data_IF_880623199905
#
_entry.id   IF_880623199905
#
_cell.length_a   1.000
_cell.length_b   1.000
_cell.length_c   1.000
_cell.angle_alpha   90.00
_cell.angle_beta   90.00
_cell.angle_gamma   90.00
#
_symmetry.space_group_name_H-M   'P 1'
#
loop_
_entity.id
_entity.type
_entity.pdbx_description
1 polymer ?
#
# COMPACT_ATOMS: atom_id res chain seq x y z
N UNK A 1 7.25 -20.32 42.74
CA UNK A 1 7.38 -19.25 41.29
C UNK A 1 6.93 -18.02 42.70
N UNK A 2 7.61 -16.95 42.08
CA UNK A 2 7.42 -15.51 42.56
C UNK A 2 5.98 -14.91 42.13
N UNK A 3 4.87 -14.19 42.87
CA UNK A 3 3.94 -13.72 42.48
C UNK A 3 3.92 -12.74 41.27
N UNK A 4 4.56 -12.13 40.95
CA UNK A 4 4.77 -11.14 39.66
C UNK A 4 5.01 -11.85 38.46
N UNK A 5 5.45 -13.04 39.13
CA UNK A 5 5.98 -14.09 36.99
C UNK A 5 4.61 -14.31 36.78
N UNK A 6 4.07 -15.01 37.75
CA UNK A 6 2.55 -15.35 37.69
C UNK A 6 1.40 -14.66 37.69
N UNK A 7 1.67 -13.28 37.46
CA UNK A 7 0.69 -11.85 36.77
C UNK A 7 1.57 -12.30 35.83
N UNK A 8 2.59 -11.60 35.64
CA UNK A 8 3.03 -11.02 34.03
C UNK A 8 2.63 -12.78 33.14
N UNK A 9 2.72 -13.70 33.24
CA UNK A 9 2.23 -15.00 32.39
C UNK A 9 0.94 -14.81 32.06
N UNK A 10 -0.02 -14.50 33.57
CA UNK A 10 -1.84 -14.76 32.62
C UNK A 10 -2.09 -13.43 32.26
N UNK A 11 -1.14 -12.02 32.57
CA UNK A 11 -1.84 -10.83 31.35
C UNK A 11 -1.19 -11.58 29.84
N UNK A 12 0.15 -11.71 30.01
CA UNK A 12 0.75 -12.02 28.80
C UNK A 12 -0.20 -13.09 27.81
N UNK A 13 -0.38 -14.15 28.32
CA UNK A 13 -1.92 -15.49 27.74
C UNK A 13 -2.89 -14.95 27.41
N UNK A 14 -3.15 -13.76 28.22
CA UNK A 14 -4.86 -13.28 27.74
C UNK A 14 -3.98 -12.45 26.69
N UNK A 15 -3.04 -11.73 26.34
CA UNK A 15 -2.82 -10.70 25.09
C UNK A 15 -2.62 -11.90 23.89
N UNK A 16 -2.03 -13.12 24.58
CA UNK A 16 -2.10 -13.52 22.93
C UNK A 16 -2.97 -14.65 22.47
N UNK A 17 -4.29 -14.53 23.39
CA UNK A 17 -5.48 -15.05 22.80
C UNK A 17 -6.05 -13.85 22.68
N UNK A 18 -5.92 -12.46 22.52
CA UNK A 18 -6.30 -12.27 21.46
C UNK A 18 -5.68 -11.43 20.38
N UNK A 19 -5.04 -12.31 19.59
CA UNK A 19 -4.24 -12.21 18.44
C UNK A 19 -4.69 -11.54 17.47
N UNK A 20 -6.55 -12.08 16.77
CA UNK A 20 -7.01 -11.95 16.42
C UNK A 20 -7.35 -10.06 15.50
N UNK A 21 -6.84 -9.51 17.17
CA UNK A 21 -7.19 -8.06 17.07
C UNK A 21 -5.87 -7.33 16.42
N UNK A 22 -5.24 -8.04 16.39
CA UNK A 22 -3.72 -7.31 15.51
C UNK A 22 -3.89 -7.51 14.07
N UNK A 23 -4.69 -8.13 13.15
CA UNK A 23 -5.03 -7.82 11.82
C UNK A 23 -6.42 -6.80 11.75
N UNK A 24 -7.23 -6.90 12.58
CA UNK A 24 -8.57 -6.01 12.70
C UNK A 24 -7.62 -4.82 12.47
N UNK A 25 -6.84 -4.44 13.68
CA UNK A 25 -6.08 -2.79 14.05
C UNK A 25 -5.78 -3.07 12.73
N UNK A 26 -5.08 -3.57 12.33
CA UNK A 26 -3.96 -3.19 10.45
C UNK A 26 -4.61 -3.38 9.59
N UNK A 27 -6.13 -4.23 9.44
CA UNK A 27 -6.86 -3.55 8.33
C UNK A 27 -7.67 -2.36 9.18
N UNK A 28 -8.13 -1.39 10.14
CA UNK A 28 -8.77 -0.53 10.54
C UNK A 28 -7.83 0.95 10.24
N UNK A 29 -6.58 0.46 10.59
CA UNK A 29 -5.55 1.27 10.74
C UNK A 29 -5.03 1.58 8.39
N UNK A 30 -5.02 0.93 8.35
CA UNK A 30 -4.99 0.39 6.88
C UNK A 30 -5.73 1.70 5.73
N UNK A 31 -7.07 1.20 6.27
CA UNK A 31 -8.61 2.09 5.99
C UNK A 31 -8.28 3.35 6.44
N UNK A 32 -7.96 4.02 7.75
CA UNK A 32 -7.92 5.42 8.25
C UNK A 32 -7.25 6.34 7.62
N UNK A 33 -5.79 5.35 6.98
CA UNK A 33 -4.71 6.37 6.87
C UNK A 33 -4.23 6.31 5.16
N UNK A 34 -4.63 5.17 4.86
CA UNK A 34 -4.26 4.87 3.22
C UNK A 34 -5.32 4.97 2.44
N UNK A 35 -6.51 4.74 2.57
CA UNK A 35 -7.64 4.49 1.60
C UNK A 35 -7.78 5.56 0.46
N UNK A 36 -8.33 6.94 1.45
CA UNK A 36 -7.77 8.15 0.69
C UNK A 36 -7.38 8.56 0.63
N UNK A 37 -5.78 7.83 0.53
CA UNK A 37 -4.50 8.53 0.29
C UNK A 37 -4.43 7.96 -1.06
N UNK A 38 -4.50 6.41 -1.58
CA UNK A 38 -4.61 5.86 -2.52
C UNK A 38 -5.67 6.00 -3.78
N UNK A 39 -6.91 6.03 -3.32
CA UNK A 39 -8.02 6.62 -4.04
C UNK A 39 -8.03 8.24 -4.27
N UNK A 40 -7.72 9.13 -3.65
CA UNK A 40 -7.83 10.23 -3.97
C UNK A 40 -6.52 10.33 -5.01
N UNK A 41 -5.39 9.64 -4.74
CA UNK A 41 -4.12 9.84 -5.98
C UNK A 41 -4.33 9.02 -7.66
N UNK A 42 -5.51 7.85 -6.91
CA UNK A 42 -5.51 7.29 -8.59
C UNK A 42 -6.69 7.81 -8.80
N UNK A 43 -7.79 8.32 -8.52
CA UNK A 43 -8.75 9.37 -9.30
C UNK A 43 -7.83 10.67 -10.10
N UNK A 44 -6.68 11.06 -9.50
CA UNK A 44 -5.52 12.51 -10.90
C UNK A 44 -5.42 11.50 -11.75
N UNK A 45 -5.27 9.99 -11.66
CA UNK A 45 -4.89 9.44 -12.76
C UNK A 45 -6.20 8.75 -14.12
N UNK A 46 -7.12 8.80 -13.67
CA UNK A 46 -8.28 8.66 -14.22
C UNK A 46 -8.51 9.36 -15.46
N UNK A 47 -8.59 9.13 -16.54
CA UNK A 47 -9.01 9.92 -17.74
C UNK A 47 -10.34 10.87 -17.94
N UNK A 48 -10.61 11.67 -18.96
CA UNK A 48 -12.20 11.95 -18.60
C UNK A 48 -13.03 11.21 -19.12
N UNK A 49 -14.65 11.07 -18.56
CA UNK A 49 -15.69 11.34 -18.53
C UNK A 49 -16.10 9.39 -18.11
N UNK A 50 -17.04 8.27 -18.28
CA UNK A 50 -17.09 7.69 -17.95
C UNK A 50 -16.00 6.68 -18.49
N UNK A 51 -15.29 6.81 -19.89
CA UNK A 51 -14.65 5.87 -20.74
C UNK A 51 -13.02 5.65 -19.61
N UNK A 52 -12.98 6.77 -19.12
CA UNK A 52 -11.58 7.62 -18.36
C UNK A 52 -10.75 6.43 -17.62
N UNK A 53 -11.93 5.62 -16.90
CA UNK A 53 -11.52 4.34 -16.30
C UNK A 53 -10.47 3.23 -17.33
N UNK A 54 -10.48 3.51 -18.41
CA UNK A 54 -9.96 2.78 -19.41
C UNK A 54 -9.21 3.01 -20.37
N UNK A 55 -8.84 4.63 -20.19
CA UNK A 55 -7.81 5.34 -20.93
C UNK A 55 -7.42 6.58 -19.36
N UNK A 56 -5.94 6.13 -18.71
CA UNK A 56 -5.67 6.76 -18.09
C UNK A 56 -5.16 8.06 -18.81
N UNK A 57 -5.22 9.66 -17.98
CA UNK A 57 -5.12 10.36 -17.90
C UNK A 57 -3.09 10.61 -17.99
N UNK A 58 -2.73 12.10 -18.87
CA UNK A 58 -1.26 12.32 -19.33
C UNK A 58 -1.18 11.91 -17.59
N UNK A 59 -1.52 12.69 -17.01
CA UNK A 59 -1.23 13.12 -15.62
C UNK A 59 -0.75 11.54 -14.78
N UNK A 60 -1.21 10.40 -15.51
CA UNK A 60 -0.52 9.72 -15.06
C UNK A 60 0.63 8.62 -15.75
N UNK A 61 0.47 9.06 -16.63
CA UNK A 61 1.83 8.91 -17.05
C UNK A 61 3.17 9.91 -16.60
N UNK A 62 2.78 10.71 -16.71
CA UNK A 62 4.16 12.12 -15.54
C UNK A 62 4.13 11.59 -14.03
N UNK A 63 3.21 11.15 -13.31
CA UNK A 63 3.44 10.21 -11.90
C UNK A 63 4.14 9.06 -12.21
N UNK A 64 4.44 8.11 -13.05
CA UNK A 64 4.14 6.78 -13.06
C UNK A 64 5.70 6.56 -14.20
N UNK A 65 6.18 7.23 -15.17
CA UNK A 65 6.90 7.57 -16.15
C UNK A 65 7.69 8.91 -16.06
N UNK A 66 7.76 9.68 -15.34
CA UNK A 66 8.08 11.19 -15.39
C UNK A 66 9.21 11.51 -16.73
N UNK A 67 10.59 10.81 -16.42
CA UNK A 67 11.47 10.65 -17.39
C UNK A 67 10.94 10.23 -18.79
N UNK A 68 10.57 9.70 -18.67
CA UNK A 68 10.19 9.46 -20.48
C UNK A 68 8.85 10.09 -21.07
N UNK A 69 8.30 10.80 -20.19
CA UNK A 69 6.95 11.89 -20.62
C UNK A 69 8.23 12.70 -20.91
N UNK A 70 8.92 13.11 -20.12
CA UNK A 70 10.19 14.50 -20.90
C UNK A 70 10.51 14.52 -22.26
N UNK A 71 11.36 13.06 -21.90
CA UNK A 71 12.18 12.60 -23.37
C UNK A 71 11.27 12.15 -24.87
N UNK A 72 9.95 12.03 -24.52
CA UNK A 72 8.87 12.11 -25.07
C UNK A 72 8.14 13.28 -25.40
N UNK A 73 8.56 14.12 -25.07
CA UNK A 73 7.92 15.67 -24.94
C UNK A 73 6.74 15.53 -24.71
N UNK A 74 6.27 15.15 -23.46
CA UNK A 74 4.72 15.16 -22.80
C UNK A 74 3.71 14.28 -24.13
N UNK A 75 4.17 13.20 -24.93
CA UNK A 75 3.46 12.68 -25.60
C UNK A 75 3.21 11.23 -25.22
N UNK A 76 1.82 10.93 -24.72
CA UNK A 76 1.23 9.97 -24.27
C UNK A 76 1.23 9.11 -25.54
N UNK A 77 1.21 9.38 -27.16
CA UNK A 77 0.94 8.35 -28.07
C UNK A 77 1.74 7.29 -28.10
N UNK A 78 3.28 7.63 -28.13
CA UNK A 78 4.96 7.21 -28.81
C UNK A 78 4.96 6.07 -27.50
N UNK A 79 4.72 5.78 -26.40
CA UNK A 79 4.36 4.79 -25.60
C UNK A 79 3.90 3.73 -25.78
N UNK A 80 4.77 2.70 -26.00
CA UNK A 80 4.47 1.18 -26.40
C UNK A 80 3.10 0.41 -25.79
N UNK A 81 2.75 -0.49 -26.30
CA UNK A 81 1.32 -1.06 -25.38
C UNK A 81 1.84 -1.86 -24.35
N UNK A 82 2.94 -2.23 -23.96
CA UNK A 82 2.94 -2.54 -22.68
C UNK A 82 3.02 -1.70 -21.61
N UNK A 83 3.83 -0.72 -21.95
CA UNK A 83 3.79 0.53 -20.75
C UNK A 83 1.81 1.23 -20.44
N UNK A 84 1.59 1.62 -22.07
CA UNK A 84 0.22 1.57 -21.76
C UNK A 84 -0.69 1.16 -20.78
N UNK A 85 -0.14 -0.37 -20.91
CA UNK A 85 -1.13 -1.16 -19.75
C UNK A 85 -0.06 -1.60 -18.62
N UNK A 86 0.71 -0.96 -18.17
CA UNK A 86 1.88 -0.90 -17.19
C UNK A 86 0.86 0.51 -15.95
N UNK A 87 0.49 1.56 -16.89
CA UNK A 87 -0.06 2.80 -16.23
C UNK A 87 -1.42 2.48 -15.86
N UNK A 88 -2.22 1.81 -16.81
CA UNK A 88 -3.85 1.40 -16.61
C UNK A 88 -3.71 0.41 -15.59
N UNK A 89 -3.00 -0.76 -15.76
CA UNK A 89 -2.89 -1.40 -14.25
C UNK A 89 -2.82 -1.08 -13.06
N UNK A 90 -1.46 -0.12 -12.86
CA UNK A 90 -1.36 0.21 -11.89
C UNK A 90 -2.08 1.59 -11.04
N UNK A 91 -3.24 2.26 -12.48
CA UNK A 91 -3.51 3.02 -11.76
C UNK A 91 -5.07 1.89 -11.10
N UNK A 92 -5.87 1.16 -11.97
CA UNK A 92 -6.54 0.10 -10.95
C UNK A 92 -6.39 -0.40 -9.85
N UNK A 93 -4.82 -0.55 -9.83
CA UNK A 93 -4.34 -1.18 -8.33
C UNK A 93 -4.64 -0.33 -7.23
N UNK A 94 -4.47 1.38 -7.52
CA UNK A 94 -4.60 1.90 -6.58
C UNK A 94 -6.06 2.34 -6.24
N UNK A 95 -7.39 1.17 -6.48
CA UNK A 95 -8.21 1.54 -6.08
C UNK A 95 -8.48 -0.17 -5.34
N UNK A 96 -8.46 -0.93 -6.46
CA UNK A 96 -8.54 -2.59 -6.21
C UNK A 96 -8.19 -2.38 -5.24
N UNK A 97 -6.60 -2.84 -5.04
CA UNK A 97 -5.77 -3.18 -3.85
C UNK A 97 -6.33 -2.63 -2.50
N UNK A 98 -6.45 -1.78 -2.24
CA UNK A 98 -7.08 -0.53 -0.63
C UNK A 98 -7.98 -1.38 -0.88
N UNK A 99 -9.46 -1.22 -1.75
CA UNK A 99 -10.23 -1.53 -1.48
C UNK A 99 -10.76 -3.18 -0.94
N UNK A 100 -9.83 -4.30 -1.41
CA UNK A 100 -9.17 -5.91 -1.01
C UNK A 100 -8.82 -5.83 0.51
N UNK A 101 -7.97 -5.12 0.25
CA UNK A 101 -7.30 -4.81 1.61
C UNK A 101 -8.22 -4.64 2.81
N UNK A 102 -9.10 -3.40 2.81
CA UNK A 102 -10.13 -3.19 3.87
C UNK A 102 -11.47 -3.98 3.89
N UNK A 103 -12.23 -4.41 2.89
CA UNK A 103 -12.79 -5.40 2.56
C UNK A 103 -12.31 -7.16 3.46
N UNK A 104 -10.84 -7.43 3.41
CA UNK A 104 -10.26 -8.62 3.55
C UNK A 104 -10.71 -9.44 2.83
N UNK A 105 -10.38 -9.06 1.29
CA UNK A 105 -10.71 -10.26 0.40
C UNK A 105 -9.46 -10.42 -0.18
N UNK A 106 -9.43 -11.79 -0.05
CA UNK A 106 -8.11 -12.50 -0.79
C UNK A 106 -6.48 -11.51 -0.09
N UNK A 107 -7.08 -11.09 1.88
CA UNK A 107 -6.07 -10.04 2.14
C UNK A 107 -4.58 -10.57 2.47
N UNK A 108 -3.90 -11.89 2.00
CA UNK A 108 -2.73 -11.75 2.08
C UNK A 108 -2.45 -11.32 0.47
N UNK A 109 -3.42 -11.85 -0.95
CA UNK A 109 -2.58 -11.25 -2.05
C UNK A 109 -2.80 -9.87 -2.04
N UNK A 110 -3.73 -9.29 -1.62
CA UNK A 110 -4.10 -7.80 -1.19
C UNK A 110 -2.63 -7.16 -0.86
N UNK A 111 -2.48 -7.63 0.05
CA UNK A 111 -1.41 -7.44 1.26
C UNK A 111 -0.11 -7.25 0.56
N UNK A 112 0.35 -8.52 -0.26
CA UNK A 112 1.51 -8.56 -0.79
C UNK A 112 1.47 -7.42 -2.33
N UNK A 113 0.29 -7.35 -2.65
CA UNK A 113 0.11 -6.95 -4.14
C UNK A 113 0.82 -4.87 -3.35
N UNK A 114 -0.13 -4.62 -2.61
CA UNK A 114 0.04 -3.31 -1.70
C UNK A 114 1.49 -3.51 -1.48
N UNK A 115 2.46 -4.30 -1.17
CA UNK A 115 3.80 -4.46 -1.04
C UNK A 115 4.73 -4.16 -1.76
N UNK A 116 4.25 -4.60 -2.96
CA UNK A 116 4.65 -4.27 -4.49
C UNK A 116 4.71 -2.70 -5.03
N UNK A 117 2.97 -2.51 -4.83
CA UNK A 117 3.08 -1.39 -5.36
C UNK A 117 3.65 -0.15 -4.52
N UNK A 118 3.85 -0.11 -3.24
CA UNK A 118 4.56 0.92 -2.33
C UNK A 118 6.20 0.66 -2.97
N UNK A 119 6.37 -0.83 -3.09
CA UNK A 119 8.09 -0.68 -3.83
C UNK A 119 8.28 -0.29 -5.05
N UNK A 120 7.42 -0.29 -5.96
CA UNK A 120 7.20 0.36 -7.49
C UNK A 120 6.87 1.71 -7.05
N UNK A 121 5.84 2.30 -6.29
CA UNK A 121 6.20 3.60 -6.04
C UNK A 121 7.77 4.51 -5.27
N UNK A 122 7.73 3.69 -4.57
CA UNK A 122 9.54 4.17 -4.40
C UNK A 122 10.47 4.00 -4.68
N UNK A 123 10.93 2.97 -5.58
CA UNK A 123 11.57 3.35 -7.00
C UNK A 123 11.39 4.41 -7.63
N UNK A 124 10.14 4.81 -7.95
CA UNK A 124 9.50 6.00 -9.37
C UNK A 124 9.85 7.14 -8.49
N UNK A 125 9.74 7.70 -7.37
CA UNK A 125 9.83 8.55 -6.48
C UNK A 125 11.66 8.41 -6.80
N UNK A 126 12.44 7.81 -6.43
CA UNK A 126 14.06 7.78 -6.40
C UNK A 126 14.43 8.11 -7.62
N UNK A 127 14.11 7.11 -8.59
CA UNK A 127 14.69 7.27 -10.00
C UNK A 127 14.02 7.52 -11.12
N UNK A 128 12.34 8.52 -11.21
CA UNK A 128 11.64 8.96 -11.68
C UNK A 128 11.71 10.20 -11.15
N UNK A 129 10.90 10.70 -10.15
CA UNK A 129 11.36 12.01 -9.50
C UNK A 129 12.31 12.62 -9.06
N UNK A 130 13.45 11.88 -9.06
CA UNK A 130 14.64 12.29 -8.88
C UNK A 130 14.85 12.04 -7.04
N UNK A 131 14.46 11.80 -6.40
CA UNK A 131 14.25 11.59 -4.76
C UNK A 131 15.41 11.16 -3.92
N UNK A 132 16.86 10.84 -4.83
CA UNK A 132 17.44 10.58 -4.32
C UNK A 132 18.01 12.09 -3.13
N UNK A 133 18.62 12.88 -3.50
CA UNK A 133 19.12 14.08 -3.28
C UNK A 133 17.97 14.61 -2.13
N UNK A 134 16.87 14.14 -2.12
CA UNK A 134 15.83 15.25 -1.35
C UNK A 134 16.28 14.01 0.73
N UNK A 135 16.35 14.68 1.18
CA UNK A 135 16.93 13.67 2.52
C UNK A 135 14.81 13.59 3.11
N UNK A 136 14.25 14.74 2.67
CA UNK A 136 12.80 14.08 3.52
C UNK A 136 12.02 12.91 2.30
N UNK A 137 12.18 13.39 0.85
CA UNK A 137 12.00 11.95 0.40
C UNK A 137 12.61 10.42 0.67
N UNK A 138 13.75 9.92 0.64
CA UNK A 138 14.19 9.01 1.09
C UNK A 138 14.67 8.74 2.36
N UNK A 139 15.30 9.67 3.52
CA UNK A 139 15.07 9.55 4.80
C UNK A 139 16.39 9.00 5.29
N UNK A 140 16.77 8.50 6.36
CA UNK A 140 17.54 8.06 7.11
C UNK A 140 16.89 7.27 8.17
N UNK A 141 17.07 5.88 8.60
CA UNK A 141 17.25 5.61 10.26
C UNK A 141 18.24 6.05 10.95
N UNK A 142 17.55 5.98 12.24
CA UNK A 142 18.72 6.48 13.41
C UNK A 142 19.05 7.95 13.35
N UNK A 143 18.41 8.76 12.82
CA UNK A 143 18.05 9.63 12.84
C UNK A 143 16.99 10.28 13.93
N UNK A 144 17.04 11.97 14.20
CA UNK A 144 16.19 12.04 15.24
C UNK A 144 14.69 12.70 14.81
N UNK A 145 14.78 12.79 13.30
CA UNK A 145 13.18 12.74 12.91
C UNK A 145 12.69 11.79 12.23
N UNK A 146 11.73 10.95 12.34
CA UNK A 146 11.30 9.62 11.59
C UNK A 146 10.32 10.28 10.58
N UNK A 147 10.55 11.21 9.67
CA UNK A 147 9.92 11.84 9.08
C UNK A 147 10.08 11.88 7.85
N UNK A 148 10.98 10.78 7.06
CA UNK A 148 11.63 10.34 6.04
C UNK A 148 10.69 9.39 5.07
N UNK A 149 10.08 10.15 3.86
CA UNK A 149 8.62 9.60 3.25
C UNK A 149 9.11 8.28 3.11
N UNK A 150 10.32 7.62 2.35
CA UNK A 150 10.62 6.04 1.99
C UNK A 150 11.04 5.66 3.46
N UNK A 151 12.46 5.77 4.21
CA UNK A 151 12.95 4.83 5.06
C UNK A 151 12.12 4.92 6.62
N UNK A 152 11.47 6.19 6.61
CA UNK A 152 10.63 5.75 7.87
C UNK A 152 9.27 5.44 7.52
N UNK A 153 8.40 6.24 6.87
CA UNK A 153 7.29 5.91 6.76
C UNK A 153 6.61 4.84 5.71
N UNK A 154 7.09 4.81 4.81
CA UNK A 154 6.83 3.07 4.20
C UNK A 154 7.37 2.01 4.14
N UNK A 155 8.39 2.34 5.65
CA UNK A 155 8.37 0.92 6.11
C UNK A 155 7.95 0.96 7.06
N UNK A 156 7.37 1.93 8.02
CA UNK A 156 6.08 1.28 8.65
C UNK A 156 4.63 1.22 8.03
N UNK A 157 4.11 1.52 6.14
CA UNK A 157 3.43 1.29 5.67
C UNK A 157 3.53 -0.40 5.30
N UNK A 158 4.79 -0.49 4.92
CA UNK A 158 5.01 -2.08 4.78
C UNK A 158 4.42 -2.81 5.71
N UNK A 159 5.18 -2.77 7.34
CA UNK A 159 5.48 -2.96 8.51
C UNK A 159 3.90 -3.67 8.92
N UNK A 160 2.93 -2.88 8.58
CA UNK A 160 1.24 -3.05 9.00
C UNK A 160 0.74 -3.80 8.03
N UNK A 161 1.48 -3.91 6.56
CA UNK A 161 0.84 -5.03 5.35
C UNK A 161 1.38 -6.09 6.15
N UNK A 162 3.03 -6.57 6.32
CA UNK A 162 3.10 -7.73 7.01
C UNK A 162 2.25 -7.66 8.08
N UNK A 163 1.83 -7.58 9.36
CA UNK A 163 0.65 -7.71 10.37
C UNK A 163 -0.19 -9.17 8.98
N UNK A 164 -1.16 -8.13 7.83
CA UNK A 164 -1.68 -8.65 7.17
C UNK A 164 -1.29 -9.96 6.61
N UNK A 165 -0.09 -10.01 5.90
CA UNK A 165 0.12 -11.32 5.11
C UNK A 165 0.69 -12.26 6.17
N UNK A 166 1.43 -12.29 7.11
CA UNK A 166 1.31 -13.39 8.31
C UNK A 166 0.13 -13.43 9.32
N UNK A 167 -0.31 -12.62 9.39
CA UNK A 167 -1.83 -13.03 10.16
C UNK A 167 -3.18 -12.64 9.64
N UNK A 168 -2.86 -12.49 8.34
CA UNK A 168 -4.19 -12.92 7.49
C UNK A 168 -5.33 -11.40 8.44
N UNK A 169 -6.68 -12.17 7.46
CA UNK A 169 -7.54 -10.75 7.32
C UNK A 169 -8.64 -10.29 8.54
N UNK A 170 -8.32 -11.08 10.30
CA UNK A 170 -8.73 -10.86 11.35
C UNK A 170 -10.63 -12.03 10.57
N UNK A 171 -11.19 -11.70 12.44
CA UNK A 171 -12.35 -11.86 11.95
C UNK A 171 -13.73 -11.26 11.61
N UNK A 172 -13.64 -9.49 11.02
CA UNK A 172 -14.16 -9.07 10.36
C UNK A 172 -13.90 -8.79 8.49
N UNK A 173 -13.66 -10.01 8.33
CA UNK A 173 -13.10 -10.15 6.71
C UNK A 173 -14.17 -10.90 5.92
N UNK A 174 -14.38 -10.59 4.80
CA UNK A 174 -14.75 -11.68 3.82
C UNK A 174 -14.37 -12.85 3.25
N UNK A 175 -12.94 -12.61 3.64
CA UNK A 175 -11.92 -14.11 3.32
C UNK A 175 -12.97 -15.61 4.02
N UNK A 176 -13.61 -14.94 5.53
CA UNK A 176 -14.23 -16.12 6.79
C UNK A 176 -15.23 -16.31 5.68
N UNK A 177 -15.97 -15.83 4.50
CA UNK A 177 -17.37 -16.15 3.71
C UNK A 177 -16.80 -17.50 2.60
N UNK A 178 -15.03 -17.25 2.75
CA UNK A 178 -14.72 -18.36 1.95
C UNK A 178 -14.15 -19.64 2.36
N UNK A 179 -13.74 -19.54 4.03
CA UNK A 179 -13.20 -20.41 4.58
C UNK A 179 -14.54 -21.76 4.76
N UNK A 180 -14.50 -22.97 4.49
CA UNK A 180 -15.06 -23.74 4.78
C UNK A 180 -15.29 -23.59 5.69
N UNK A 181 -17.06 -23.79 6.52
CA UNK A 181 -17.58 -24.19 7.78
C UNK A 181 -17.23 -25.95 8.02
N UNK A 182 -16.13 -26.19 8.93
CA UNK A 182 -15.72 -26.89 9.52
C UNK A 182 -17.06 -27.17 10.62
#
# INVERSE_FOLDING_TARGET
>A
MTPIFSLYTRLTDTLERADWLLPTLARLLFAAIFLMYFWVSGLTKLGDGFGGIFSPSTGAYVQMFPRMMEALGYDTDQFNMLQKLIVLFGTWAEFILPALVVLGLFTRLAALGMIGFIAVQSLTDLYGHGGWADAKVLGAWFDRFPDGIIMDQRALWVFLLLVLVFKGAGPLSLDRALTPRR
#
